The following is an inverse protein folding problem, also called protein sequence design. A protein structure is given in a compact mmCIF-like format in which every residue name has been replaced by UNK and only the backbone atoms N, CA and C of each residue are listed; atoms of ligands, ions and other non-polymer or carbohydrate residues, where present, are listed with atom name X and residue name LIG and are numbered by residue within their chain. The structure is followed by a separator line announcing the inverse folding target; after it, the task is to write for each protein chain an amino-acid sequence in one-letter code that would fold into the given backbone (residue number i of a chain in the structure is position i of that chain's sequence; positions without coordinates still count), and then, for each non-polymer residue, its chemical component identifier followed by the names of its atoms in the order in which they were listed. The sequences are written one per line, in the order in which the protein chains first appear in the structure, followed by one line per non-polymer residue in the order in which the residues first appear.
data_IF_071367810456
#
_entry.id   IF_071367810456
#
_cell.length_a   1.000
_cell.length_b   1.000
_cell.length_c   1.000
_cell.angle_alpha   90.00
_cell.angle_beta   90.00
_cell.angle_gamma   90.00
#
_symmetry.space_group_name_H-M   'P 1'
#
loop_
_entity.id
_entity.type
_entity.pdbx_description
1 polymer ?
#
# COMPACT_ATOMS: atom_id res chain seq x y z
N UNK A 1 21.58 -9.48 -5.28
CA UNK A 1 21.21 -7.75 -4.87
C UNK A 1 19.98 -7.47 -4.58
N UNK A 2 20.21 -6.65 -3.51
CA UNK A 2 19.04 -6.17 -3.11
C UNK A 2 18.30 -4.62 -3.17
N UNK A 3 17.14 -4.63 -2.52
CA UNK A 3 16.95 -2.75 -2.99
C UNK A 3 18.06 -2.17 -2.31
N UNK A 4 18.95 -1.45 -1.54
CA UNK A 4 19.99 -0.82 -1.16
C UNK A 4 20.77 -0.57 -1.93
N UNK A 5 21.10 -1.85 -2.60
CA UNK A 5 22.31 -1.64 -4.51
C UNK A 5 21.56 -0.38 -4.98
N UNK A 6 20.26 -0.17 -5.22
CA UNK A 6 19.87 0.77 -6.07
C UNK A 6 20.03 2.14 -5.61
N UNK A 7 19.33 2.38 -4.56
CA UNK A 7 19.75 3.63 -4.07
C UNK A 7 19.62 3.53 -2.11
N UNK A 8 20.37 3.95 -1.69
CA UNK A 8 20.36 4.14 -0.76
C UNK A 8 19.53 4.25 0.67
N UNK A 9 19.58 3.89 1.84
CA UNK A 9 18.25 3.78 2.95
C UNK A 9 18.44 5.03 2.99
N UNK A 10 18.78 6.30 3.46
CA UNK A 10 18.08 7.52 3.26
C UNK A 10 17.65 7.46 1.80
N UNK A 11 17.99 7.85 0.45
CA UNK A 11 17.32 7.52 -0.43
C UNK A 11 16.33 7.27 -0.45
N UNK A 12 15.88 6.10 0.01
CA UNK A 12 14.75 5.03 -0.09
C UNK A 12 13.58 6.04 0.97
N UNK A 13 14.16 6.53 2.39
CA UNK A 13 13.46 6.94 3.10
C UNK A 13 13.01 8.68 3.22
N UNK A 14 13.42 9.34 2.22
CA UNK A 14 13.03 10.29 1.80
C UNK A 14 12.01 10.15 0.54
N UNK A 15 12.39 8.96 -0.20
CA UNK A 15 11.15 8.62 -0.99
C UNK A 15 9.49 7.91 -0.33
N UNK A 16 9.57 7.10 0.71
CA UNK A 16 8.85 7.17 1.35
C UNK A 16 8.21 8.62 2.44
N UNK A 17 9.03 9.17 2.76
CA UNK A 17 8.02 10.12 3.35
C UNK A 17 7.71 11.37 2.69
N UNK A 18 7.94 11.48 1.44
CA UNK A 18 8.03 12.28 0.69
C UNK A 18 6.27 12.10 -0.30
N UNK A 19 6.38 10.68 -0.39
CA UNK A 19 4.97 9.92 -0.83
C UNK A 19 4.01 10.06 0.12
N UNK A 20 4.66 9.49 1.56
CA UNK A 20 3.67 9.98 2.53
C UNK A 20 3.24 11.10 2.66
N UNK A 21 3.71 11.70 2.62
CA UNK A 21 3.21 13.63 2.65
C UNK A 21 2.22 14.35 1.34
N UNK A 22 2.72 13.69 0.40
CA UNK A 22 1.93 13.98 -0.74
C UNK A 22 0.49 13.29 -1.11
N UNK A 23 0.49 11.43 -0.66
CA UNK A 23 -0.79 11.23 -0.57
C UNK A 23 -1.61 11.06 0.77
N UNK A 24 -1.10 11.26 1.96
CA UNK A 24 -1.67 11.62 2.70
C UNK A 24 -1.91 9.41 3.27
N UNK A 25 -1.11 9.17 2.78
CA UNK A 25 -1.07 6.94 3.21
C UNK A 25 0.01 6.47 3.97
N UNK A 26 0.21 6.10 4.36
CA UNK A 26 1.19 5.18 5.56
C UNK A 26 1.89 4.71 3.86
N UNK A 27 3.02 4.61 3.83
CA UNK A 27 3.97 3.99 2.69
C UNK A 27 4.99 3.19 3.54
N UNK A 28 5.39 1.74 2.40
CA UNK A 28 6.60 1.17 3.25
C UNK A 28 7.66 0.51 1.60
N UNK A 29 8.08 0.39 1.47
CA UNK A 29 9.96 -0.73 1.10
C UNK A 29 9.52 -1.62 1.33
N UNK A 30 9.31 -3.00 0.58
CA UNK A 30 9.48 -3.70 0.60
C UNK A 30 9.64 -5.02 -0.55
N UNK A 31 10.60 -5.97 -0.34
CA UNK A 31 11.86 -6.72 -0.80
C UNK A 31 10.70 -7.24 -1.72
N UNK A 32 11.13 -8.52 -2.10
CA UNK A 32 10.37 -9.12 -3.48
C UNK A 32 9.64 -10.62 -3.04
N UNK A 33 10.12 -10.63 -1.49
CA UNK A 33 9.37 -12.11 -0.96
C UNK A 33 8.16 -11.09 0.61
N UNK A 34 7.90 -9.85 -0.28
CA UNK A 34 6.70 -9.02 0.69
C UNK A 34 7.64 -8.45 1.90
N UNK A 35 8.65 -8.52 2.23
CA UNK A 35 9.07 -8.32 3.50
C UNK A 35 9.16 -6.66 4.02
N UNK A 36 9.00 -6.40 4.90
CA UNK A 36 9.27 -4.72 4.84
C UNK A 36 10.28 -4.24 5.31
N UNK A 37 10.93 -3.42 4.70
CA UNK A 37 12.10 -3.20 5.21
C UNK A 37 12.32 -1.81 5.89
N UNK A 38 11.51 -0.87 5.20
CA UNK A 38 11.03 0.40 5.62
C UNK A 38 9.84 1.05 6.09
N UNK A 39 9.29 1.79 6.43
CA UNK A 39 8.71 2.43 6.39
C UNK A 39 8.24 4.10 6.98
N UNK A 40 6.65 4.64 6.36
CA UNK A 40 6.65 5.82 6.81
C UNK A 40 5.53 5.85 6.97
N UNK A 41 4.73 7.70 8.31
CA UNK A 41 3.89 7.24 8.43
C UNK A 41 3.01 6.38 9.22
N UNK A 42 2.00 6.91 10.12
CA UNK A 42 1.64 5.35 10.49
C UNK A 42 -0.36 5.09 9.70
N UNK A 43 -0.24 3.57 10.32
CA UNK A 43 -1.34 3.21 9.36
C UNK A 43 -2.26 3.49 10.58
N UNK A 44 -3.74 3.51 9.55
CA UNK A 44 -4.89 3.81 10.45
C UNK A 44 -5.37 3.19 11.58
N UNK A 45 -6.20 3.35 11.95
CA UNK A 45 -6.52 2.53 13.44
C UNK A 45 -7.36 1.12 12.97
N UNK A 46 -8.29 1.10 11.75
CA UNK A 46 -8.95 -0.02 11.29
C UNK A 46 -7.61 -1.00 10.50
N UNK A 47 -7.15 -0.31 10.22
CA UNK A 47 -6.03 -1.12 9.13
C UNK A 47 -5.11 -2.00 10.26
N UNK A 48 -4.57 -1.27 11.58
CA UNK A 48 -4.01 -1.91 12.90
C UNK A 48 -4.50 -3.07 13.50
N UNK A 49 -5.94 -2.76 13.68
CA UNK A 49 -6.90 -3.96 13.88
C UNK A 49 -6.67 -5.14 12.99
N UNK A 50 -7.00 -4.80 11.66
CA UNK A 50 -7.04 -5.97 10.81
C UNK A 50 -5.88 -6.59 10.82
N UNK A 51 -4.52 -5.90 10.83
CA UNK A 51 -3.24 -6.43 10.74
C UNK A 51 -2.99 -7.41 12.22
N UNK A 52 -3.36 -7.25 13.21
CA UNK A 52 -3.35 -7.37 14.45
C UNK A 52 -4.28 -8.73 14.57
N UNK A 53 -5.51 -9.12 13.69
CA UNK A 53 -6.07 -10.28 13.68
C UNK A 53 -5.59 -11.05 12.55
N UNK A 54 -5.19 -12.52 12.81
CA UNK A 54 -4.40 -13.45 11.58
C UNK A 54 -5.01 -14.30 10.74
N UNK A 55 -6.10 -13.85 10.80
CA UNK A 55 -7.26 -14.63 9.64
C UNK A 55 -7.72 -13.19 9.30
N UNK A 56 -8.13 -11.98 9.31
CA UNK A 56 -8.01 -10.85 8.63
C UNK A 56 -6.95 -10.05 7.67
N UNK A 57 -5.76 -10.38 8.63
CA UNK A 57 -4.79 -10.39 8.09
C UNK A 57 -4.25 -10.91 6.61
N UNK A 58 -4.62 -11.87 6.54
CA UNK A 58 -4.57 -13.44 5.52
C UNK A 58 -5.40 -13.40 4.58
N UNK A 59 -6.65 -12.66 5.21
CA UNK A 59 -7.36 -12.93 4.11
C UNK A 59 -7.88 -11.62 3.41
N UNK A 60 -7.26 -10.05 3.72
CA UNK A 60 -7.46 -9.12 3.27
C UNK A 60 -6.17 -8.54 2.26
N UNK A 61 -4.90 -8.24 4.14
CA UNK A 61 -4.02 -7.45 3.44
C UNK A 61 -3.00 -8.72 2.91
N UNK A 62 -2.93 -9.88 3.52
CA UNK A 62 -1.87 -10.36 2.37
C UNK A 62 -2.55 -11.13 1.05
N UNK A 63 -3.31 -11.23 1.03
CA UNK A 63 -4.34 -11.88 -0.60
C UNK A 63 -3.99 -10.69 -1.41
N UNK A 64 -4.18 -9.46 -0.62
CA UNK A 64 -4.17 -7.95 -1.51
C UNK A 64 -2.59 -8.22 -2.02
N UNK A 65 -2.03 -8.00 -0.97
CA UNK A 65 -0.14 -7.79 -1.51
C UNK A 65 -0.16 -8.97 -2.61
N UNK A 66 -0.50 -10.12 -2.53
CA UNK A 66 0.02 -11.03 -3.23
C UNK A 66 -0.43 -10.91 -5.21
N UNK A 67 -1.16 -10.79 -4.67
CA UNK A 67 -2.39 -10.18 -6.25
C UNK A 67 -1.66 -9.13 -6.98
N UNK A 68 -1.15 -8.68 -6.06
CA UNK A 68 -0.48 -6.93 -6.63
C UNK A 68 0.72 -7.20 -6.93
N UNK A 69 1.96 -8.10 -5.92
CA UNK A 69 2.87 -8.44 -6.64
C UNK A 69 2.67 -9.06 -8.36
N UNK A 70 1.95 -10.39 -8.32
CA UNK A 70 2.12 -10.88 -9.75
C UNK A 70 1.38 -9.69 -10.57
N UNK A 71 0.52 -8.88 -10.73
CA UNK A 71 0.28 -8.11 -11.65
C UNK A 71 1.43 -7.10 -11.57
N UNK A 72 1.87 -6.38 -11.05
CA UNK A 72 3.37 -5.71 -10.92
C UNK A 72 4.08 -5.92 -11.65
N UNK A 73 4.21 -7.70 -11.60
CA UNK A 73 5.43 -8.31 -12.65
C UNK A 73 5.08 -8.22 -13.77
N UNK A 74 3.76 -8.73 -13.70
CA UNK A 74 3.53 -8.96 -15.46
C UNK A 74 3.30 -8.03 -16.59
N UNK A 75 2.73 -6.84 -15.65
CA UNK A 75 2.34 -5.60 -16.24
C UNK A 75 3.62 -4.94 -16.42
N UNK A 76 4.62 -4.60 -15.58
CA UNK A 76 6.00 -3.44 -15.05
C UNK A 76 5.39 -2.48 -15.18
N UNK A 77 4.32 -2.22 -14.32
CA UNK A 77 3.97 -0.88 -14.05
C UNK A 77 2.85 -1.23 -12.85
N UNK A 78 3.15 0.51 -12.12
CA UNK A 78 2.10 0.49 -11.06
C UNK A 78 0.49 -0.14 -10.79
N UNK A 79 0.45 -0.96 -9.79
CA UNK A 79 -0.74 -1.66 -9.75
C UNK A 79 -1.54 -0.91 -8.51
N UNK A 80 -3.01 -0.35 -8.91
CA UNK A 80 -3.69 0.30 -7.89
C UNK A 80 -5.01 -0.56 -7.86
N UNK A 81 -5.18 -1.09 -6.73
CA UNK A 81 -6.25 -1.67 -5.87
C UNK A 81 -7.12 -1.38 -5.59
N UNK A 82 -8.23 -1.64 -4.76
CA UNK A 82 -9.11 -2.19 -3.57
C UNK A 82 -8.70 -3.38 -2.88
N UNK A 83 -8.64 -2.94 -1.83
CA UNK A 83 -8.46 -4.47 -0.39
C UNK A 83 -10.06 -4.94 -0.11
N UNK A 84 -10.10 -5.41 0.52
CA UNK A 84 -11.34 -6.60 0.61
C UNK A 84 -11.89 -5.35 1.64
N UNK A 85 -11.21 -4.59 2.50
CA UNK A 85 -11.98 -3.44 3.50
C UNK A 85 -11.98 -1.88 2.77
N UNK A 86 -11.95 -2.05 1.39
CA UNK A 86 -12.26 -1.12 0.80
C UNK A 86 -11.46 0.36 0.49
N UNK A 87 -10.11 -0.46 0.80
CA UNK A 87 -9.22 0.81 0.83
C UNK A 87 -8.72 1.04 -0.50
N UNK A 88 -7.84 2.22 -0.42
CA UNK A 88 -6.88 2.13 -1.70
C UNK A 88 -5.44 1.77 -1.55
N UNK A 89 -4.83 0.60 -2.53
CA UNK A 89 -3.73 0.07 -2.08
C UNK A 89 -2.91 0.37 -3.56
N UNK A 90 -1.73 1.08 -3.54
CA UNK A 90 -0.96 0.69 -4.81
C UNK A 90 0.36 0.08 -4.66
N UNK A 91 0.82 -0.04 -5.41
CA UNK A 91 2.25 -1.29 -5.35
C UNK A 91 3.11 0.03 -6.67
N UNK A 92 4.16 0.53 -6.30
CA UNK A 92 4.96 0.67 -7.57
C UNK A 92 6.53 -0.32 -6.88
N UNK A 93 6.10 -0.94 -8.44
CA UNK A 93 7.50 -2.10 -8.66
C UNK A 93 8.78 -1.35 -8.78
N UNK A 94 9.88 -2.06 -8.33
CA UNK A 94 10.73 -1.66 -8.44
C UNK A 94 12.16 -2.44 -9.12
N UNK A 95 12.28 -2.52 -10.89
CA UNK A 95 13.14 -3.46 -11.53
C UNK A 95 14.57 -3.04 -11.92
N UNK A 96 15.55 -3.89 -11.71
CA UNK A 96 16.75 -4.26 -11.79
C UNK A 96 17.12 -5.33 -12.97
N UNK A 97 17.83 -4.64 -13.96
CA UNK A 97 18.22 -5.25 -15.21
C UNK A 97 16.87 -6.22 -15.92
N UNK A 98 15.80 -5.85 -15.39
CA UNK A 98 14.64 -6.55 -15.99
C UNK A 98 14.31 -7.48 -14.56
N UNK A 99 14.70 -7.36 -13.50
CA UNK A 99 14.21 -8.39 -13.01
C UNK A 99 13.74 -8.28 -10.95
N UNK A 100 12.40 -8.20 -11.09
CA UNK A 100 11.59 -8.05 -9.74
C UNK A 100 12.55 -7.76 -8.36
N UNK A 101 12.46 -6.51 -7.78
CA UNK A 101 13.37 -6.47 -6.83
C UNK A 101 12.63 -6.21 -5.13
N UNK A 102 11.61 -5.74 -5.33
CA UNK A 102 10.85 -5.51 -4.45
C UNK A 102 9.67 -4.16 -5.31
N UNK A 103 9.68 -3.53 -4.22
CA UNK A 103 8.32 -2.37 -4.39
C UNK A 103 8.21 -1.37 -3.25
N UNK A 104 7.55 0.10 -3.37
CA UNK A 104 7.08 0.70 -3.09
C UNK A 104 5.33 0.74 -2.62
N UNK A 105 4.91 0.52 -1.49
CA UNK A 105 3.64 0.43 -1.50
C UNK A 105 3.22 1.19 -0.64
N UNK A 106 1.64 1.93 -1.30
CA UNK A 106 1.07 2.69 -0.53
C UNK A 106 -0.43 2.13 -0.26
N UNK A 107 -0.82 2.39 1.26
CA UNK A 107 -2.03 1.69 1.33
C UNK A 107 -2.34 2.48 2.71
N UNK A 108 -4.07 2.70 2.47
CA UNK A 108 -4.76 3.17 3.85
C UNK A 108 -5.47 4.42 3.28
N UNK A 109 -6.02 4.49 2.34
CA UNK A 109 -7.41 5.80 2.29
C UNK A 109 -8.40 5.18 1.75
N UNK A 110 -9.50 6.26 1.62
CA UNK A 110 -10.90 5.79 1.07
C UNK A 110 -10.97 6.22 0.00
N UNK A 111 -12.08 5.37 -0.79
CA UNK A 111 -11.75 6.07 -2.09
C UNK A 111 -13.68 6.54 -1.74
N UNK A 112 -13.78 7.77 -2.62
CA UNK A 112 -14.88 8.73 -2.64
C UNK A 112 -16.20 7.58 -3.40
N UNK A 113 -15.81 6.80 -4.37
CA UNK A 113 -16.80 6.35 -4.60
C UNK A 113 -16.96 4.75 -4.45
N UNK A 114 -15.98 4.42 -3.33
CA UNK A 114 -16.56 2.69 -3.01
C UNK A 114 -17.02 2.76 -2.07
N UNK A 115 -18.00 1.73 -1.48
CA UNK A 115 -18.27 2.04 -0.12
C UNK A 115 -17.45 1.02 0.53
N UNK A 116 -17.65 1.49 1.99
CA UNK A 116 -16.45 0.37 2.96
C UNK A 116 -17.69 -0.44 3.87
N UNK A 117 -18.00 -1.68 3.30
CA UNK A 117 -18.92 -2.28 4.67
C UNK A 117 -18.15 -2.84 5.45
N UNK A 118 -19.00 -1.63 7.05
CA UNK A 118 -18.92 -2.06 8.12
C UNK A 118 -18.93 -3.66 8.89
N UNK A 119 -20.20 -3.56 8.47
CA UNK A 119 -20.61 -5.37 8.82
C UNK A 119 -19.60 -6.18 8.65
N UNK A 120 -18.96 -6.51 7.30
CA UNK A 120 -18.26 -7.59 6.69
C UNK A 120 -16.84 -7.47 7.42
N UNK A 121 -16.21 -6.30 7.83
CA UNK A 121 -14.95 -5.91 8.57
C UNK A 121 -14.86 -6.50 10.15
N UNK A 122 -16.61 -6.10 10.40
CA UNK A 122 -16.89 -6.33 12.01
C UNK A 122 -16.60 -7.65 12.43
N UNK A 123 -17.09 -8.32 11.40
CA UNK A 123 -17.47 -9.79 12.01
C UNK A 123 -15.93 -10.17 11.56
N UNK A 124 -15.14 -9.90 10.28
CA UNK A 124 -13.67 -10.25 10.11
C UNK A 124 -12.94 -10.16 11.40
N UNK A 125 -12.72 -8.73 12.46
CA UNK A 125 -11.93 -8.40 13.05
C UNK A 125 -12.97 -8.56 14.84
N UNK A 126 -13.82 -8.89 14.68
CA UNK A 126 -14.48 -9.30 15.89
C UNK A 126 -15.02 -7.72 16.49
N UNK A 127 -15.41 -6.86 16.03
CA UNK A 127 -15.67 -5.49 16.66
C UNK A 127 -17.03 -5.13 16.26
N UNK A 128 -17.62 -4.19 16.77
CA UNK A 128 -18.85 -3.73 16.65
C UNK A 128 -19.35 -2.78 15.29
N UNK A 129 -20.04 -2.78 14.36
CA UNK A 129 -20.38 -1.91 13.23
C UNK A 129 -19.63 -0.38 14.06
N UNK A 130 -20.81 -0.43 15.21
CA UNK A 130 -20.58 1.45 15.34
C UNK A 130 -19.04 1.98 15.59
N UNK A 131 -18.05 0.57 16.18
CA UNK A 131 -16.24 0.99 16.46
C UNK A 131 -16.01 0.93 14.93
N UNK A 132 -16.40 0.54 13.93
CA UNK A 132 -15.69 0.26 12.59
C UNK A 132 -15.94 1.37 11.90
N UNK A 133 -17.40 2.02 12.18
CA UNK A 133 -17.95 3.24 11.91
C UNK A 133 -17.10 4.71 12.34
N UNK A 134 -16.88 4.39 13.37
CA UNK A 134 -16.16 5.76 14.43
C UNK A 134 -14.37 5.56 13.31
N UNK A 135 -13.74 4.16 12.84
CA UNK A 135 -12.44 4.06 12.31
C UNK A 135 -12.49 4.70 11.35
N UNK A 136 -13.47 3.96 10.19
CA UNK A 136 -13.80 4.70 8.97
C UNK A 136 -13.76 6.03 8.86
N UNK A 137 -14.23 6.89 9.47
CA UNK A 137 -14.36 8.28 9.12
C UNK A 137 -13.06 9.05 9.87
N UNK A 138 -12.44 8.25 10.53
CA UNK A 138 -10.65 9.13 10.64
C UNK A 138 -10.09 8.97 9.27
N UNK A 139 -10.02 7.81 8.18
CA UNK A 139 -9.06 7.20 7.20
C UNK A 139 -9.56 8.36 6.01
N UNK A 140 -8.23 9.40 5.98
CA UNK A 140 -8.60 10.40 4.78
C UNK A 140 -8.81 9.48 3.42
N UNK A 141 -9.67 10.61 3.15
CA UNK A 141 -10.21 10.16 1.23
C UNK A 141 -9.09 10.97 0.52
N UNK A 142 -8.35 10.14 -0.57
CA UNK A 142 -7.76 10.47 -1.66
C UNK A 142 -8.16 10.19 -3.11
N UNK A 143 -8.45 11.24 -3.91
CA UNK A 143 -8.79 10.64 -5.28
C UNK A 143 -7.41 9.55 -5.96
N UNK A 144 -8.55 8.93 -6.70
CA UNK A 144 -7.63 8.07 -7.68
C UNK A 144 -6.99 8.33 -8.09
N UNK A 145 -7.15 8.70 -9.02
CA UNK A 145 -6.32 9.89 -10.19
C UNK A 145 -5.21 10.16 -9.44
N UNK A 146 -5.17 11.06 -8.49
CA UNK A 146 -3.83 11.49 -7.68
C UNK A 146 -2.92 10.33 -7.41
N UNK A 147 -3.51 9.34 -6.92
CA UNK A 147 -2.34 8.41 -6.33
C UNK A 147 -1.99 7.73 -7.92
N UNK A 148 -3.00 7.71 -8.68
CA UNK A 148 -2.02 6.87 -10.12
C UNK A 148 -1.20 7.98 -10.47
N UNK A 149 -1.45 9.11 -10.36
CA UNK A 149 -0.26 10.03 -11.13
C UNK A 149 1.16 10.25 -10.54
N UNK A 150 0.56 10.71 -9.28
CA UNK A 150 1.97 10.65 -8.13
C UNK A 150 2.47 8.58 -8.34
N UNK A 151 2.40 7.99 -8.49
CA UNK A 151 2.57 6.50 -7.94
C UNK A 151 3.08 6.37 -9.92
N UNK A 152 2.82 6.66 -10.71
CA UNK A 152 3.53 7.00 -12.16
C UNK A 152 4.88 7.49 -12.56
N UNK A 153 4.59 9.04 -11.51
CA UNK A 153 5.53 9.70 -11.99
C UNK A 153 6.78 9.18 -11.22
N UNK A 154 6.98 8.94 -9.64
CA UNK A 154 7.83 7.94 -9.05
C UNK A 154 8.28 6.46 -9.77
N UNK A 155 7.44 6.11 -10.17
CA UNK A 155 7.94 5.03 -11.06
C UNK A 155 9.14 5.18 -12.22
N UNK A 156 8.40 6.35 -12.94
CA UNK A 156 9.53 6.50 -13.66
C UNK A 156 10.72 7.06 -13.44
N UNK A 157 10.55 7.94 -12.08
CA UNK A 157 11.73 8.57 -11.57
C UNK A 157 12.59 7.41 -11.03
N UNK A 158 12.53 6.72 -10.29
CA UNK A 158 12.93 4.86 -10.17
C UNK A 158 13.47 4.81 -11.10
N UNK A 159 13.65 4.47 -12.09
CA UNK A 159 13.69 3.69 -13.37
C UNK A 159 14.74 4.74 -14.33
N UNK A 160 14.50 6.06 -14.08
CA UNK A 160 15.06 7.10 -14.82
C UNK A 160 16.48 7.10 -14.99
N UNK A 161 16.95 6.07 -13.68
CA UNK A 161 18.83 6.30 -13.65
C UNK A 161 19.43 5.11 -14.10
N UNK A 162 18.67 4.33 -14.11
CA UNK A 162 19.15 2.66 -14.72
C UNK A 162 20.16 3.51 -16.48
#
# INVERSE_FOLDING_TARGET
MNLFYIKSEEEWQQILDDLCEALSMPTALVDSHSFVLQESGERHELCKEIRANKESLIGICAKTQKFMAREAKETQRPVIVTCEASMSKCMIPVFSDGEFMGSVVVCGTAIPEEEISPAMIAESINRSEDEINRMIKQIPVVDKEEVAQVSNRLFEEIHSDS
#
